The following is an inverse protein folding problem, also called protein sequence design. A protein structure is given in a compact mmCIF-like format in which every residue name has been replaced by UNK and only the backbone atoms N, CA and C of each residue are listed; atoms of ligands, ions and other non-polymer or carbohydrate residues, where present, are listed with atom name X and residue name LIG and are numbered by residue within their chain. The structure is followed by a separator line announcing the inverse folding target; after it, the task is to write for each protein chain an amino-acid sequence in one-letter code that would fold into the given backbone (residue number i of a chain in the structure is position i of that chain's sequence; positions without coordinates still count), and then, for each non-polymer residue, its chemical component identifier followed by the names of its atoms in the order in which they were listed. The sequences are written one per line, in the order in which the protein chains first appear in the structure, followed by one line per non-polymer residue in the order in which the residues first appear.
data_IF_293481704217
#
_entry.id   IF_293481704217
#
_cell.length_a   1.000
_cell.length_b   1.000
_cell.length_c   1.000
_cell.angle_alpha   90.00
_cell.angle_beta   90.00
_cell.angle_gamma   90.00
#
_symmetry.space_group_name_H-M   'P 1'
#
loop_
_entity.id
_entity.type
_entity.pdbx_description
1 polymer ?
#
# COMPACT_ATOMS: atom_id res chain seq x y z
N UNK A 1 8.41 4.69 1.70
CA UNK A 1 7.48 3.42 1.87
C UNK A 1 8.77 1.93 1.57
N UNK A 2 8.29 0.84 2.08
CA UNK A 2 9.23 -0.15 1.31
C UNK A 2 8.34 -0.42 0.12
N UNK A 3 9.41 -0.93 -1.03
CA UNK A 3 9.36 -1.13 -2.14
C UNK A 3 8.43 -2.50 -2.21
N UNK A 4 7.87 -2.92 -2.31
CA UNK A 4 7.14 -4.63 -1.88
C UNK A 4 7.95 -5.15 -3.63
N UNK A 5 7.48 -5.09 -4.77
CA UNK A 5 8.53 -5.98 -6.19
C UNK A 5 8.38 -5.14 -7.02
N UNK A 6 9.12 -5.68 -7.83
CA UNK A 6 9.57 -4.75 -9.09
C UNK A 6 10.35 -3.31 -8.55
N UNK A 7 10.53 -2.61 -10.08
CA UNK A 7 11.78 -1.59 -9.65
C UNK A 7 10.76 -0.07 -9.81
N UNK A 8 10.85 1.38 -9.08
CA UNK A 8 10.14 2.30 -9.30
C UNK A 8 11.59 2.80 -10.24
N UNK A 9 11.40 3.73 -11.20
CA UNK A 9 12.33 4.87 -11.81
C UNK A 9 11.97 6.39 -11.79
N UNK A 10 12.47 7.25 -11.50
CA UNK A 10 12.32 8.51 -12.13
C UNK A 10 12.12 8.94 -13.13
N UNK A 11 10.92 9.57 -13.60
CA UNK A 11 10.14 9.53 -14.93
C UNK A 11 9.15 8.86 -15.20
N UNK A 12 8.81 7.38 -14.14
CA UNK A 12 7.66 6.55 -14.43
C UNK A 12 6.42 7.14 -13.98
N UNK A 13 5.61 6.68 -14.61
CA UNK A 13 3.82 6.90 -14.45
C UNK A 13 3.42 5.72 -13.46
N UNK A 14 2.98 6.36 -12.34
CA UNK A 14 2.22 5.49 -11.09
C UNK A 14 1.17 5.61 -10.63
N UNK A 15 -0.01 4.60 -10.18
CA UNK A 15 -1.49 4.74 -9.58
C UNK A 15 -1.26 5.07 -8.16
N UNK A 16 -1.92 5.66 -7.44
CA UNK A 16 -2.64 5.59 -6.25
C UNK A 16 -3.32 4.48 -6.17
N UNK A 17 -3.29 4.11 -5.38
CA UNK A 17 -4.33 2.96 -5.31
C UNK A 17 -4.96 2.24 -3.97
N UNK A 18 -5.96 1.99 -3.86
CA UNK A 18 -6.98 2.34 -2.61
C UNK A 18 -7.36 3.63 -1.47
N UNK A 19 -8.36 2.79 -0.71
CA UNK A 19 -8.95 3.81 0.02
C UNK A 19 -9.73 5.01 -0.48
N UNK A 20 -9.24 5.55 -1.68
CA UNK A 20 -9.83 6.95 -2.38
C UNK A 20 -9.74 5.97 -3.85
N UNK A 21 -10.36 7.01 -4.31
CA UNK A 21 -10.05 6.93 -6.05
C UNK A 21 -9.05 6.77 -6.53
N UNK A 22 -8.72 5.86 -7.53
CA UNK A 22 -7.60 5.63 -8.02
C UNK A 22 -7.05 7.08 -8.89
N UNK A 23 -6.17 7.83 -8.40
CA UNK A 23 -4.89 8.89 -9.34
C UNK A 23 -4.15 8.30 -9.94
N UNK A 24 -3.74 8.95 -10.96
CA UNK A 24 -2.37 8.82 -11.47
C UNK A 24 -1.32 10.26 -11.13
N UNK A 25 -0.14 9.62 -11.45
CA UNK A 25 0.84 10.74 -10.79
C UNK A 25 1.99 10.45 -11.85
N UNK A 26 3.33 11.25 -11.67
CA UNK A 26 4.90 10.61 -12.19
C UNK A 26 5.79 10.85 -11.39
N UNK A 27 6.37 9.70 -10.72
CA UNK A 27 7.54 9.56 -10.00
C UNK A 27 8.47 10.63 -10.46
N UNK A 28 8.89 11.73 -9.91
CA UNK A 28 9.99 13.07 -9.97
C UNK A 28 11.23 13.01 -8.93
N UNK A 29 11.49 11.91 -8.32
CA UNK A 29 12.49 11.77 -7.25
C UNK A 29 12.13 10.13 -6.88
N UNK A 30 13.56 9.69 -6.43
CA UNK A 30 13.27 8.66 -5.25
C UNK A 30 14.17 8.74 -4.17
N UNK A 31 14.09 9.00 -3.18
CA UNK A 31 15.16 9.57 -2.23
C UNK A 31 15.16 8.50 -0.78
N UNK A 32 16.23 7.97 -0.69
CA UNK A 32 16.45 6.62 0.36
C UNK A 32 18.16 7.76 1.24
N UNK A 33 17.57 7.71 3.06
CA UNK A 33 18.52 7.89 3.56
C UNK A 33 19.05 9.64 3.06
N UNK A 34 18.35 10.63 2.87
CA UNK A 34 18.49 11.87 2.48
C UNK A 34 19.66 12.00 1.22
N UNK A 35 19.57 10.78 0.08
CA UNK A 35 20.18 10.84 -0.59
C UNK A 35 19.21 10.18 -1.82
N UNK A 36 19.25 11.02 -3.44
CA UNK A 36 18.59 10.72 -4.06
C UNK A 36 18.81 10.05 -5.15
N UNK A 37 17.96 8.77 -5.67
CA UNK A 37 18.34 8.06 -6.41
C UNK A 37 17.85 7.67 -7.54
N UNK A 38 18.39 7.01 -9.04
CA UNK A 38 17.50 7.04 -10.29
C UNK A 38 16.79 6.30 -9.90
N UNK A 39 16.91 5.08 -8.80
CA UNK A 39 15.37 4.37 -9.19
C UNK A 39 15.56 3.96 -7.40
N UNK A 40 14.34 3.16 -7.02
CA UNK A 40 14.05 2.16 -5.86
C UNK A 40 13.67 0.63 -6.57
N UNK A 41 14.52 0.10 -5.31
CA UNK A 41 14.35 -1.37 -5.50
C UNK A 41 13.31 -2.33 -5.05
N UNK A 42 13.15 -3.50 -5.05
CA UNK A 42 12.47 -4.62 -4.52
C UNK A 42 13.10 -4.66 -2.98
N UNK A 43 12.85 -4.53 -1.61
CA UNK A 43 13.45 -4.36 -0.39
C UNK A 43 13.59 -3.34 0.42
N UNK A 44 13.80 -2.39 -0.89
CA UNK A 44 14.33 -1.06 -0.43
C UNK A 44 12.84 -0.30 0.04
N UNK A 45 13.62 0.68 1.15
CA UNK A 45 12.48 1.43 2.12
C UNK A 45 13.14 3.05 1.40
N UNK A 46 12.20 3.56 0.71
CA UNK A 46 12.51 4.69 -0.21
C UNK A 46 11.37 5.66 0.13
N UNK A 47 11.82 7.07 0.06
CA UNK A 47 10.48 8.21 -0.12
C UNK A 47 10.73 8.39 -1.97
N UNK A 48 8.97 8.03 -2.36
CA UNK A 48 8.71 8.40 -3.94
C UNK A 48 8.55 9.95 -3.94
N UNK A 49 8.89 11.27 -4.73
CA UNK A 49 8.27 12.18 -4.91
C UNK A 49 7.15 11.86 -5.76
N UNK A 50 6.13 12.43 -5.40
CA UNK A 50 5.12 12.15 -6.43
C UNK A 50 4.27 13.80 -6.92
N UNK A 51 4.13 13.85 -7.90
CA UNK A 51 4.04 14.78 -9.40
C UNK A 51 2.69 15.50 -9.19
N UNK A 52 2.66 16.53 -8.31
CA UNK A 52 1.45 17.36 -8.36
C UNK A 52 0.24 16.76 -6.99
N UNK A 53 0.75 15.86 -6.47
CA UNK A 53 0.53 15.71 -5.36
C UNK A 53 0.26 15.91 -3.85
N UNK A 54 -0.81 16.65 -3.35
CA UNK A 54 -0.35 17.05 -2.16
C UNK A 54 -0.24 15.91 -1.27
N UNK A 55 -0.69 16.74 0.00
CA UNK A 55 -0.27 15.41 1.41
C UNK A 55 -1.47 15.17 2.01
N UNK A 56 -2.96 15.88 1.09
CA UNK A 56 -4.21 15.49 1.94
C UNK A 56 -4.85 14.79 0.61
N UNK A 57 -4.15 14.33 -0.36
CA UNK A 57 -4.75 13.44 -1.25
C UNK A 57 -4.03 12.23 -1.24
N UNK A 58 -2.84 11.66 -0.73
CA UNK A 58 -2.64 10.68 -0.09
C UNK A 58 -2.59 10.61 1.48
N UNK A 59 -2.51 8.91 1.65
CA UNK A 59 -2.82 8.68 3.03
C UNK A 59 -2.06 7.12 3.29
N UNK A 60 -1.71 6.36 4.24
CA UNK A 60 -1.37 5.73 4.31
C UNK A 60 -1.98 4.44 4.69
N UNK A 61 -2.14 3.47 3.76
CA UNK A 61 -3.08 2.35 3.88
C UNK A 61 -3.33 2.29 1.85
N UNK A 62 -2.20 3.37 1.55
CA UNK A 62 -2.78 3.32 -0.26
C UNK A 62 -1.07 2.42 -0.49
N UNK A 63 -1.35 1.98 -2.21
CA UNK A 63 -0.04 1.39 -2.41
C UNK A 63 0.10 2.46 -3.76
N UNK A 64 1.19 2.29 -4.07
CA UNK A 64 1.67 3.04 -5.35
C UNK A 64 1.96 1.64 -6.47
N UNK A 65 1.64 1.61 -7.32
CA UNK A 65 1.81 0.49 -7.89
C UNK A 65 1.77 0.72 -9.84
N UNK A 66 2.58 0.27 -10.74
CA UNK A 66 2.37 0.50 -11.73
C UNK A 66 1.04 0.48 -12.70
N UNK A 67 0.54 1.65 -13.50
CA UNK A 67 -0.37 1.79 -13.47
C UNK A 67 -1.19 0.34 -14.38
N UNK A 68 -2.53 0.28 -13.92
CA UNK A 68 -3.52 -0.83 -14.60
C UNK A 68 -2.96 -2.15 -14.07
N UNK A 69 -1.87 -2.85 -13.05
CA UNK A 69 -1.47 -3.68 -12.27
C UNK A 69 -2.02 -4.43 -10.90
N UNK A 70 -2.70 -3.33 -10.42
CA UNK A 70 -3.47 -3.55 -8.93
C UNK A 70 -5.04 -2.64 -9.63
N UNK A 71 -5.98 -3.15 -9.01
CA UNK A 71 -7.39 -3.09 -8.53
C UNK A 71 -7.76 -3.26 -7.37
N UNK A 72 -8.22 -1.99 -7.00
CA UNK A 72 -8.92 -2.45 -5.48
C UNK A 72 -10.35 -3.13 -4.90
N UNK A 73 -10.26 -3.58 -4.04
CA UNK A 73 -11.37 -4.35 -3.88
C UNK A 73 -11.81 -4.13 -2.82
N UNK A 74 -13.50 -4.79 -2.35
CA UNK A 74 -14.20 -4.24 -1.59
C UNK A 74 -14.82 -5.48 -0.97
N UNK A 75 -14.70 -6.61 -1.35
CA UNK A 75 -15.13 -7.97 -1.50
C UNK A 75 -13.63 -8.86 -1.82
N UNK A 76 -14.08 -10.11 -1.04
CA UNK A 76 -13.36 -11.42 -1.04
C UNK A 76 -13.27 -12.23 -0.01
N UNK A 77 -13.06 -13.21 -0.28
CA UNK A 77 -13.06 -15.06 0.21
C UNK A 77 -11.23 -15.27 0.84
N UNK A 78 -11.59 -15.50 2.11
CA UNK A 78 -9.94 -15.93 2.41
C UNK A 78 -10.24 -17.18 3.56
N UNK A 79 -9.28 -17.92 3.69
CA UNK A 79 -9.50 -18.97 5.03
C UNK A 79 -8.45 -18.05 5.83
N UNK A 80 -8.70 -18.20 7.31
CA UNK A 80 -8.65 -17.47 8.48
C UNK A 80 -8.49 -18.41 9.55
N UNK A 81 -7.19 -18.10 10.38
CA UNK A 81 -6.95 -18.66 11.33
C UNK A 81 -7.69 -18.11 12.09
N UNK A 82 -8.51 -18.79 13.75
CA UNK A 82 -8.86 -17.99 14.34
C UNK A 82 -8.07 -18.35 16.33
N UNK A 83 -7.11 -16.91 16.28
CA UNK A 83 -6.36 -17.35 17.61
C UNK A 83 -7.27 -17.50 18.49
N UNK A 84 -6.43 -18.80 19.13
CA UNK A 84 -6.74 -19.21 20.63
C UNK A 84 -6.62 -17.70 21.57
N UNK A 85 -7.68 -17.73 23.18
CA UNK A 85 -7.43 -17.45 23.76
C UNK A 85 -6.03 -17.04 24.44
N UNK A 86 -5.37 -18.24 24.67
CA UNK A 86 -4.06 -18.11 25.08
C UNK A 86 -2.64 -17.62 24.13
N UNK A 87 -3.16 -17.29 22.69
CA UNK A 87 -2.72 -16.99 21.66
C UNK A 87 -2.98 -15.68 21.68
N UNK A 88 -3.66 -14.51 22.69
CA UNK A 88 -4.03 -13.49 22.88
C UNK A 88 -5.56 -13.15 21.73
N UNK A 89 -5.81 -14.60 21.37
CA UNK A 89 -7.08 -14.00 20.53
C UNK A 89 -8.68 -13.72 21.57
N UNK A 90 -9.49 -13.64 20.78
CA UNK A 90 -11.08 -13.54 21.33
C UNK A 90 -11.21 -14.93 22.92
N UNK A 91 -11.97 -14.68 23.65
CA UNK A 91 -12.28 -15.67 24.69
C UNK A 91 -14.14 -16.02 24.08
N UNK A 92 -14.68 -15.00 23.22
CA UNK A 92 -16.19 -15.69 22.61
C UNK A 92 -16.02 -15.15 21.03
N UNK A 93 -16.48 -16.35 20.89
CA UNK A 93 -17.06 -16.64 19.52
C UNK A 93 -17.60 -15.38 18.75
N UNK A 94 -17.70 -15.95 17.44
CA UNK A 94 -18.26 -14.52 16.77
C UNK A 94 -19.21 -15.08 15.38
N UNK A 95 -19.98 -13.90 15.16
CA UNK A 95 -21.09 -14.87 14.07
C UNK A 95 -21.00 -14.10 12.98
N UNK A 96 -21.57 -14.30 11.65
CA UNK A 96 -22.07 -13.80 10.53
C UNK A 96 -22.64 -11.86 11.09
N UNK A 97 -21.98 -11.03 9.85
CA UNK A 97 -22.15 -9.42 10.71
C UNK A 97 -20.94 -9.11 11.29
N UNK A 98 -20.43 -9.93 12.10
CA UNK A 98 -18.84 -9.34 12.83
C UNK A 98 -18.40 -8.50 12.15
N UNK A 99 -18.08 -7.13 12.82
CA UNK A 99 -16.71 -5.68 12.00
C UNK A 99 -15.28 -5.90 12.61
N UNK A 100 -14.78 -6.81 12.22
CA UNK A 100 -13.12 -6.70 12.90
C UNK A 100 -12.24 -5.87 12.10
N UNK A 101 -11.48 -4.95 12.33
CA UNK A 101 -10.68 -4.28 11.18
C UNK A 101 -9.49 -5.12 10.91
N UNK A 102 -9.71 -4.94 9.69
CA UNK A 102 -8.80 -5.87 8.53
C UNK A 102 -7.27 -5.09 8.38
N UNK A 103 -5.71 -5.50 8.56
CA UNK A 103 -4.64 -5.30 7.98
C UNK A 103 -3.94 -5.39 7.29
#
# INVERSE_FOLDING_TARGET
GRVERGIIKVGEEVEIVGIKETQKSTCTGVEMFRKLLDEGRAGENVGVLLRGIKREEIERGQVLAKPGTIKPHTKFESEVYILSKDEGGRHTPFFKGYRPQFY
#
